data_IF_111976129396
#
_entry.id   IF_111976129396
#
_cell.length_a   1.000
_cell.length_b   1.000
_cell.length_c   1.000
_cell.angle_alpha   90.00
_cell.angle_beta   90.00
_cell.angle_gamma   90.00
#
_symmetry.space_group_name_H-M   'P 1'
#
loop_
_entity.id
_entity.type
_entity.pdbx_description
1 polymer ?
#
# COMPACT_ATOMS: atom_id res chain seq x y z
N UNK A 1 -18.59 31.62 23.78
CA UNK A 1 -19.15 30.79 23.04
C UNK A 1 -18.03 30.24 21.92
N UNK A 2 -18.09 28.53 22.08
CA UNK A 2 -17.49 28.36 20.76
C UNK A 2 -18.28 28.06 19.69
N UNK A 3 -17.85 27.98 18.53
CA UNK A 3 -18.42 27.89 17.32
C UNK A 3 -17.39 27.11 16.92
N UNK A 4 -17.50 25.33 16.52
CA UNK A 4 -17.37 24.90 15.54
C UNK A 4 -17.91 24.75 14.59
N UNK A 5 -17.00 24.59 13.14
CA UNK A 5 -17.32 24.89 12.03
C UNK A 5 -16.96 23.16 11.51
N UNK A 6 -18.13 22.72 11.02
CA UNK A 6 -17.95 21.33 10.39
C UNK A 6 -17.60 21.58 8.55
N UNK A 7 -16.53 21.34 8.10
CA UNK A 7 -16.42 21.30 6.53
C UNK A 7 -16.39 19.62 6.41
N UNK A 8 -16.55 19.59 5.15
CA UNK A 8 -16.38 18.49 4.26
C UNK A 8 -15.97 18.58 3.00
N UNK A 9 -14.68 17.44 2.58
CA UNK A 9 -13.83 17.80 1.34
C UNK A 9 -15.14 17.13 0.43
N UNK A 10 -15.35 18.23 -0.93
CA UNK A 10 -16.49 17.50 -2.23
C UNK A 10 -15.60 16.97 -2.79
N UNK A 11 -14.77 15.96 -3.42
CA UNK A 11 -14.00 15.76 -4.32
C UNK A 11 -14.66 15.73 -5.27
N UNK A 12 -13.96 15.81 -6.27
CA UNK A 12 -14.44 15.76 -7.87
C UNK A 12 -14.34 14.36 -8.31
N UNK A 13 -14.87 13.62 -9.69
CA UNK A 13 -14.94 11.81 -10.00
C UNK A 13 -13.38 11.35 -9.72
N UNK A 14 -12.67 12.02 -10.19
CA UNK A 14 -10.94 11.84 -10.73
C UNK A 14 -10.71 12.02 -9.14
N UNK A 15 -10.75 12.66 -8.36
CA UNK A 15 -10.17 13.05 -6.92
C UNK A 15 -10.74 11.63 -6.35
N UNK A 16 -11.78 11.25 -6.40
CA UNK A 16 -12.59 9.99 -5.95
C UNK A 16 -11.97 8.70 -6.11
N UNK A 17 -11.78 8.98 -7.46
CA UNK A 17 -10.79 7.97 -7.85
C UNK A 17 -9.54 7.51 -7.48
N UNK A 18 -8.46 8.60 -7.57
CA UNK A 18 -7.19 8.93 -6.65
C UNK A 18 -7.61 8.36 -5.70
N UNK A 19 -7.73 8.94 -4.86
CA UNK A 19 -8.51 9.18 -3.63
C UNK A 19 -8.22 7.56 -3.14
N UNK A 20 -9.53 6.27 -4.10
CA UNK A 20 -9.80 4.99 -3.76
C UNK A 20 -8.53 4.38 -4.21
N UNK A 21 -8.07 4.76 -5.43
CA UNK A 21 -6.15 4.25 -6.02
C UNK A 21 -5.50 4.20 -4.89
N UNK A 22 -5.36 4.93 -4.49
CA UNK A 22 -4.04 5.57 -2.95
C UNK A 22 -4.70 4.29 -2.24
N UNK A 23 -5.34 4.72 -1.83
CA UNK A 23 -6.12 3.72 -0.36
C UNK A 23 -6.17 2.28 -0.33
N UNK A 24 -6.58 1.71 -2.01
CA UNK A 24 -6.65 0.62 -1.87
C UNK A 24 -5.22 0.15 -2.24
N UNK A 25 -4.29 0.54 -2.76
CA UNK A 25 -2.73 0.40 -2.79
C UNK A 25 -1.82 -0.02 -1.75
N UNK A 26 -2.10 0.81 -1.20
CA UNK A 26 -2.01 1.34 0.46
C UNK A 26 -2.53 -0.27 1.61
N UNK A 27 -3.63 -0.41 1.32
CA UNK A 27 -4.59 -1.42 1.98
C UNK A 27 -3.55 -2.71 1.21
N UNK A 28 -3.32 -2.71 -0.01
CA UNK A 28 -2.68 -4.01 -0.71
C UNK A 28 -1.37 -4.34 -0.39
N UNK A 29 -0.71 -3.54 -0.18
CA UNK A 29 1.29 -3.07 -0.15
C UNK A 29 0.98 -3.89 1.55
N UNK A 30 0.07 -2.93 2.44
CA UNK A 30 0.24 -3.25 3.90
C UNK A 30 0.29 -4.99 4.17
N UNK A 31 -0.97 -5.44 3.14
CA UNK A 31 -1.74 -7.26 3.83
C UNK A 31 -0.47 -7.67 3.06
N UNK A 32 0.16 -7.33 1.80
CA UNK A 32 1.45 -8.28 1.09
C UNK A 32 2.92 -8.55 1.76
N UNK A 33 2.73 -7.27 2.33
CA UNK A 33 3.69 -7.56 3.63
C UNK A 33 3.89 -7.88 4.62
N UNK A 34 2.23 -8.53 5.17
CA UNK A 34 2.01 -9.03 6.57
C UNK A 34 1.80 -10.86 5.95
N UNK A 35 1.37 -11.18 4.91
CA UNK A 35 1.68 -12.41 4.20
C UNK A 35 3.29 -12.81 4.22
N UNK A 36 3.84 -12.14 3.38
CA UNK A 36 5.68 -12.39 3.48
C UNK A 36 5.84 -12.38 3.96
N UNK A 37 5.73 -11.31 5.53
CA UNK A 37 6.22 -11.92 6.57
C UNK A 37 5.91 -13.52 7.55
N UNK A 38 4.67 -13.49 7.15
CA UNK A 38 4.20 -14.80 7.68
C UNK A 38 5.04 -16.21 7.13
N UNK A 39 4.93 -16.03 5.78
CA UNK A 39 5.50 -17.15 4.95
C UNK A 39 6.86 -17.35 5.70
N UNK A 40 7.93 -15.70 5.70
CA UNK A 40 9.20 -16.32 6.26
C UNK A 40 9.09 -16.51 7.81
N UNK A 41 8.01 -16.39 8.72
CA UNK A 41 8.12 -16.64 9.93
C UNK A 41 7.99 -18.33 10.19
N UNK A 42 6.76 -18.87 8.99
CA UNK A 42 6.72 -20.23 9.12
C UNK A 42 7.75 -21.12 8.44
N UNK A 43 8.43 -20.58 7.60
CA UNK A 43 9.74 -20.74 6.55
C UNK A 43 11.18 -21.24 7.91
N UNK A 44 10.38 -20.37 9.38
CA UNK A 44 11.91 -20.03 10.29
C UNK A 44 13.00 -18.85 10.18
N UNK A 45 12.49 -18.36 8.63
CA UNK A 45 13.75 -17.12 8.63
C UNK A 45 12.91 -15.99 9.30
N UNK A 46 14.08 -15.47 9.45
CA UNK A 46 14.25 -13.58 10.19
C UNK A 46 12.92 -12.79 9.52
N UNK A 47 12.06 -11.99 10.11
CA UNK A 47 11.28 -11.20 10.02
C UNK A 47 11.88 -10.16 8.78
N UNK A 48 11.36 -9.65 7.69
CA UNK A 48 11.84 -8.74 6.97
C UNK A 48 11.23 -7.08 7.44
N UNK A 49 12.20 -6.34 8.15
CA UNK A 49 11.43 -4.76 7.71
C UNK A 49 10.81 -3.91 7.25
N UNK A 50 10.31 -3.38 7.00
CA UNK A 50 8.93 -2.54 6.13
C UNK A 50 10.29 -2.00 5.17
N UNK A 51 11.79 -1.20 5.85
CA UNK A 51 12.41 -0.80 4.93
C UNK A 51 13.08 -1.63 3.92
N UNK A 52 13.31 -2.99 3.82
CA UNK A 52 14.17 -4.09 3.43
C UNK A 52 12.61 -4.45 2.05
N UNK A 53 11.45 -4.63 2.77
CA UNK A 53 10.35 -4.98 2.08
C UNK A 53 9.90 -4.00 1.10
N UNK A 54 10.23 -2.90 1.23
CA UNK A 54 10.28 -1.52 0.07
C UNK A 54 11.17 -1.51 -0.87
N UNK A 55 12.08 -2.03 -0.80
CA UNK A 55 13.40 -2.25 -1.82
C UNK A 55 13.14 -3.43 -2.40
N UNK A 56 12.82 -4.54 -1.66
CA UNK A 56 12.79 -5.80 -2.38
C UNK A 56 11.44 -5.86 -3.13
N UNK A 57 10.14 -5.39 -2.97
CA UNK A 57 9.07 -5.57 -3.76
C UNK A 57 9.46 -4.41 -4.91
N UNK A 58 10.35 -3.10 -5.30
CA UNK A 58 10.24 -2.33 -6.28
C UNK A 58 11.72 -3.26 -6.76
N UNK A 59 13.14 -3.57 -6.70
CA UNK A 59 13.54 -3.77 -7.16
C UNK A 59 13.54 -4.98 -7.57
N UNK A 60 13.09 -5.95 -6.91
CA UNK A 60 13.20 -7.61 -7.30
C UNK A 60 12.05 -7.99 -7.55
N UNK A 61 10.35 -7.49 -6.91
CA UNK A 61 8.74 -8.37 -7.13
C UNK A 61 8.27 -7.86 -8.17
N UNK A 62 8.31 -6.57 -8.34
CA UNK A 62 7.27 -5.94 -9.14
C UNK A 62 8.29 -6.19 -10.31
N UNK A 63 9.15 -6.02 -10.44
CA UNK A 63 10.10 -6.07 -11.88
C UNK A 63 9.75 -7.54 -12.32
N UNK A 64 9.67 -8.43 -11.75
CA UNK A 64 9.37 -9.86 -11.91
C UNK A 64 7.99 -9.99 -12.56
N UNK A 65 7.15 -8.98 -12.10
CA UNK A 65 6.18 -9.41 -11.60
C UNK A 65 4.85 -8.20 -12.43
N UNK A 66 4.69 -7.92 -13.87
CA UNK A 66 4.56 -6.88 -14.33
C UNK A 66 2.75 -6.95 -13.96
N UNK A 67 2.31 -7.97 -14.29
CA UNK A 67 0.59 -7.79 -13.53
C UNK A 67 0.54 -6.57 -12.40
N UNK A 68 1.63 -6.82 -11.46
CA UNK A 68 1.57 -5.67 -10.47
C UNK A 68 1.85 -4.30 -10.81
N UNK A 69 2.30 -4.17 -12.09
CA UNK A 69 2.52 -2.57 -12.20
C UNK A 69 1.09 -1.08 -11.81
N UNK A 70 0.42 -1.58 -11.95
CA UNK A 70 -0.70 -0.98 -10.99
C UNK A 70 -1.22 -0.35 -9.82
N UNK A 71 0.02 -0.82 -8.85
CA UNK A 71 0.48 -0.05 -7.57
C UNK A 71 1.72 1.60 -8.03
N UNK A 72 2.06 0.99 -9.00
CA UNK A 72 3.11 2.36 -8.80
C UNK A 72 1.80 3.06 -9.79
N UNK A 73 0.72 3.05 -10.41
CA UNK A 73 -0.43 3.93 -10.91
C UNK A 73 -0.88 4.47 -9.62
N UNK A 74 -0.67 4.69 -8.45
CA UNK A 74 -1.80 5.18 -7.54
C UNK A 74 -0.98 6.22 -6.93
#
# INVERSE_FOLDING_TARGET
>A
MLKSFKTEINPTDEQKVRIRKTIGTCRFIYNFYLAHNKELYESGKKFMSSSQFRVWINNEFLPSHPEYSWIKEA
#
